data_IF_301283046213
#
_entry.id   IF_301283046213
#
_cell.length_a   1.000
_cell.length_b   1.000
_cell.length_c   1.000
_cell.angle_alpha   90.00
_cell.angle_beta   90.00
_cell.angle_gamma   90.00
#
_symmetry.space_group_name_H-M   'P 1'
#
loop_
_entity.id
_entity.type
_entity.pdbx_description
1 polymer ?
#
# COMPACT_ATOMS: atom_id res chain seq x y z
N UNK A 1 1.82 1.87 20.90
CA UNK A 1 3.29 2.39 21.59
C UNK A 1 4.39 0.92 21.34
N UNK A 2 5.29 0.94 20.54
CA UNK A 2 6.14 0.29 20.31
C UNK A 2 7.07 -0.94 21.34
N UNK A 3 7.18 -0.29 22.91
CA UNK A 3 7.38 -1.28 23.95
C UNK A 3 6.78 -1.02 25.35
N UNK A 4 5.51 -1.32 25.16
CA UNK A 4 4.36 -1.51 26.14
C UNK A 4 5.48 -2.16 27.56
N UNK A 5 6.36 -2.94 27.64
CA UNK A 5 6.92 -3.89 29.09
C UNK A 5 7.75 -2.98 29.89
N UNK A 6 8.46 -1.62 28.94
CA UNK A 6 9.20 -0.44 29.17
C UNK A 6 8.47 0.33 29.94
N UNK A 7 6.83 0.36 30.01
CA UNK A 7 6.37 1.77 30.81
C UNK A 7 6.10 0.80 32.12
N UNK A 8 6.74 2.32 33.24
CA UNK A 8 6.26 2.16 34.89
C UNK A 8 4.54 1.78 34.41
N UNK A 9 4.24 1.44 35.75
CA UNK A 9 2.49 0.90 36.05
C UNK A 9 1.82 2.47 36.17
N UNK A 10 2.77 3.48 36.67
CA UNK A 10 2.16 4.64 36.72
C UNK A 10 1.81 5.84 35.13
N UNK A 11 2.76 5.54 34.18
CA UNK A 11 2.80 5.67 32.88
C UNK A 11 1.88 5.03 32.03
N UNK A 12 1.54 3.43 32.84
CA UNK A 12 0.38 2.98 31.92
C UNK A 12 -0.99 3.64 32.27
N UNK A 13 -1.30 3.28 33.72
CA UNK A 13 -2.73 4.32 34.33
C UNK A 13 -2.62 5.69 33.30
N UNK A 14 -1.52 6.34 33.44
CA UNK A 14 -1.52 7.90 33.21
C UNK A 14 -1.94 7.70 31.70
N UNK A 15 -1.97 6.74 30.54
CA UNK A 15 -2.08 6.61 29.05
C UNK A 15 -3.47 6.05 28.70
N UNK A 16 -3.89 5.19 30.04
CA UNK A 16 -5.10 4.48 29.75
C UNK A 16 -6.03 5.75 30.40
N UNK A 17 -5.89 6.26 31.56
CA UNK A 17 -6.70 7.83 31.86
C UNK A 17 -7.13 8.47 30.80
N UNK A 18 -5.67 9.12 29.41
CA UNK A 18 -5.83 10.00 28.62
C UNK A 18 -6.53 9.39 27.37
N UNK A 19 -6.49 8.05 27.49
CA UNK A 19 -6.93 6.95 26.54
C UNK A 19 -9.00 7.44 26.84
N UNK A 20 -8.36 6.78 27.96
CA UNK A 20 -10.73 6.97 28.31
C UNK A 20 -11.17 8.56 28.66
N UNK A 21 -10.57 9.39 29.05
CA UNK A 21 -11.16 10.50 29.36
C UNK A 21 -11.12 11.68 28.10
N UNK A 22 -10.27 11.23 27.14
CA UNK A 22 -9.98 12.26 26.11
C UNK A 22 -10.03 11.34 24.80
N UNK A 23 -9.11 10.72 24.64
CA UNK A 23 -9.29 10.15 23.15
C UNK A 23 -10.65 9.19 22.62
N UNK A 24 -11.30 8.90 23.77
CA UNK A 24 -12.77 7.92 22.92
C UNK A 24 -13.47 8.77 23.17
N UNK A 25 -13.73 9.98 23.45
CA UNK A 25 -14.73 11.18 23.23
C UNK A 25 -14.55 11.61 21.62
N UNK A 26 -13.51 11.37 20.96
CA UNK A 26 -13.14 11.75 19.95
C UNK A 26 -12.94 10.50 18.76
N UNK A 27 -12.81 9.50 19.41
CA UNK A 27 -12.53 8.26 19.22
C UNK A 27 -11.22 7.66 18.23
N UNK A 28 -10.56 9.14 18.30
CA UNK A 28 -9.24 8.82 18.09
C UNK A 28 -8.26 9.89 18.41
N UNK A 29 -6.68 9.80 18.17
CA UNK A 29 -5.49 11.10 18.40
C UNK A 29 -6.13 12.39 17.43
N UNK A 30 -6.75 11.73 15.95
CA UNK A 30 -6.75 12.57 15.04
C UNK A 30 -5.71 12.67 13.74
N UNK A 31 -4.26 12.41 14.41
CA UNK A 31 -3.06 12.13 13.32
C UNK A 31 -3.73 10.83 12.73
N UNK A 32 -4.12 9.70 12.37
CA UNK A 32 -4.37 9.37 11.51
C UNK A 32 -5.28 9.47 10.32
N UNK A 33 -6.37 9.73 10.45
CA UNK A 33 -7.40 10.77 9.98
C UNK A 33 -6.99 11.93 9.39
N UNK A 34 -5.90 13.15 9.84
CA UNK A 34 -5.17 13.88 9.26
C UNK A 34 -4.44 13.44 7.69
N UNK A 35 -3.65 12.57 8.21
CA UNK A 35 -2.66 11.95 7.03
C UNK A 35 -3.41 11.09 6.26
N UNK A 36 -4.82 10.76 6.71
CA UNK A 36 -5.55 9.46 5.40
C UNK A 36 -6.32 10.82 4.53
N UNK A 37 -6.74 11.26 5.54
CA UNK A 37 -7.42 12.76 4.88
C UNK A 37 -6.89 13.55 3.39
N UNK A 38 -5.67 14.38 3.90
CA UNK A 38 -4.56 14.62 2.87
C UNK A 38 -3.72 13.56 1.78
N UNK A 39 -4.19 12.39 1.59
CA UNK A 39 -3.44 11.29 0.88
C UNK A 39 -5.00 10.81 0.28
N UNK A 40 -5.97 10.34 1.00
CA UNK A 40 -6.86 9.74 -0.21
C UNK A 40 -8.11 10.45 -0.35
N UNK A 41 -8.44 11.70 0.23
CA UNK A 41 -9.20 12.81 0.09
C UNK A 41 -8.71 14.13 -0.68
N UNK A 42 -7.83 14.70 -0.34
CA UNK A 42 -7.83 15.69 -1.00
C UNK A 42 -6.63 15.64 -2.17
N UNK A 43 -5.53 14.54 -1.77
CA UNK A 43 -4.77 14.18 -3.24
C UNK A 43 -5.33 13.22 -4.59
N UNK A 44 -6.26 12.57 -3.80
CA UNK A 44 -6.96 11.56 -4.36
C UNK A 44 -6.32 10.52 -4.67
N UNK A 45 -5.34 9.99 -3.92
CA UNK A 45 -4.24 8.85 -3.87
C UNK A 45 -4.89 7.67 -3.70
N UNK A 46 -4.61 6.04 -4.68
CA UNK A 46 -4.75 5.03 -4.02
C UNK A 46 -3.53 4.38 -3.76
N UNK A 47 -4.04 3.01 -2.87
CA UNK A 47 -2.28 2.58 -2.78
C UNK A 47 -3.01 1.19 -3.43
N UNK A 48 -1.47 0.69 -4.33
CA UNK A 48 -1.52 -0.39 -4.99
C UNK A 48 -0.26 -1.24 -4.47
N UNK A 49 -0.22 -2.63 -4.70
CA UNK A 49 0.69 -3.86 -3.81
C UNK A 49 1.23 -4.04 -5.41
N UNK A 50 2.33 -4.10 -5.64
CA UNK A 50 3.22 -4.95 -6.72
C UNK A 50 3.55 -6.27 -6.17
N UNK A 51 3.35 -7.05 -6.96
CA UNK A 51 4.10 -8.61 -6.34
C UNK A 51 4.82 -9.06 -7.42
N UNK A 52 5.76 -9.78 -7.62
CA UNK A 52 6.13 -10.76 -8.83
C UNK A 52 5.20 -12.15 -8.50
N UNK A 53 4.95 -12.73 -7.67
CA UNK A 53 4.12 -13.94 -7.77
C UNK A 53 2.30 -13.70 -7.00
N UNK A 54 1.74 -13.75 -8.66
CA UNK A 54 0.44 -13.29 -7.95
C UNK A 54 -0.80 -14.82 -7.31
N UNK A 55 0.28 -15.84 -7.10
CA UNK A 55 -0.29 -17.01 -6.60
C UNK A 55 -0.24 -16.86 -5.23
N UNK A 56 1.52 -16.95 -4.38
CA UNK A 56 1.53 -16.50 -3.47
C UNK A 56 1.51 -14.97 -2.77
N UNK A 57 1.26 -13.66 -3.63
CA UNK A 57 1.19 -12.73 -3.10
C UNK A 57 2.63 -12.24 -3.25
N UNK A 58 3.63 -12.67 -3.55
CA UNK A 58 4.70 -12.36 -2.81
C UNK A 58 6.12 -11.66 -3.96
N UNK A 59 7.16 -11.62 -3.41
CA UNK A 59 8.34 -11.22 -4.29
C UNK A 59 9.33 -12.11 -4.54
N UNK A 60 10.46 -12.44 -5.35
CA UNK A 60 11.26 -13.47 -5.45
C UNK A 60 12.33 -14.27 -4.17
N UNK A 61 11.67 -13.47 -2.79
CA UNK A 61 12.60 -13.32 -1.78
C UNK A 61 11.29 -13.97 -0.68
N UNK A 62 10.03 -14.23 -0.96
CA UNK A 62 9.02 -14.69 -0.51
C UNK A 62 8.23 -14.00 0.76
N UNK A 63 8.33 -12.43 0.54
CA UNK A 63 7.95 -11.62 1.43
C UNK A 63 6.36 -11.50 0.72
N UNK A 64 5.34 -11.16 1.70
CA UNK A 64 4.40 -11.56 1.30
C UNK A 64 3.99 -9.84 1.47
N UNK A 65 3.06 -9.53 -0.16
CA UNK A 65 2.93 -7.82 -0.20
C UNK A 65 3.95 -7.27 0.30
N UNK A 66 5.20 -7.36 -0.25
CA UNK A 66 6.37 -6.35 0.26
C UNK A 66 6.26 -5.07 0.41
N UNK A 67 5.74 -4.64 -0.90
CA UNK A 67 5.54 -2.91 -0.97
C UNK A 67 3.97 -2.50 -0.94
N UNK A 68 3.55 -1.06 -0.82
CA UNK A 68 2.69 -0.70 -0.70
C UNK A 68 2.99 1.02 -1.58
N UNK A 69 2.24 0.79 -2.76
CA UNK A 69 2.51 2.05 -3.42
C UNK A 69 1.73 2.77 -3.46
N UNK A 70 1.84 4.21 -2.93
CA UNK A 70 0.73 5.52 -3.22
C UNK A 70 0.90 5.98 -4.62
N UNK A 71 -0.20 6.38 -5.32
CA UNK A 71 -0.28 6.88 -6.50
C UNK A 71 -1.69 7.40 -7.00
N UNK A 72 -1.88 8.28 -7.78
CA UNK A 72 -2.82 9.29 -8.02
C UNK A 72 -3.80 8.51 -8.65
N UNK A 73 -5.34 8.68 -8.44
CA UNK A 73 -6.22 8.43 -9.20
C UNK A 73 -6.11 8.54 -10.62
N UNK A 74 -6.53 7.67 -11.03
CA UNK A 74 -6.15 7.42 -12.76
C UNK A 74 -5.02 6.70 -13.15
N UNK A 75 -4.12 6.52 -12.24
CA UNK A 75 -2.52 5.87 -12.87
C UNK A 75 -3.08 4.58 -13.30
N UNK A 76 -2.34 4.66 -14.45
CA UNK A 76 -1.83 3.34 -15.11
C UNK A 76 -1.19 2.33 -14.80
N UNK A 77 -1.38 1.04 -15.35
CA UNK A 77 -0.66 -0.20 -15.07
C UNK A 77 0.98 0.14 -15.41
N UNK A 78 1.05 0.54 -16.83
CA UNK A 78 2.11 0.82 -16.84
C UNK A 78 2.87 1.86 -16.52
N UNK A 79 2.36 3.31 -15.97
CA UNK A 79 2.72 4.24 -15.15
C UNK A 79 3.12 3.68 -13.58
N UNK A 80 2.62 2.46 -13.14
CA UNK A 80 3.19 2.07 -12.15
C UNK A 80 3.89 1.45 -12.61
N UNK A 81 4.43 0.41 -13.33
CA UNK A 81 6.46 -0.18 -13.86
C UNK A 81 6.63 1.14 -13.68
N UNK A 82 6.93 2.06 -14.55
CA UNK A 82 7.64 3.36 -14.32
C UNK A 82 8.40 3.90 -13.03
N UNK A 83 7.04 4.04 -12.32
CA UNK A 83 7.20 4.43 -10.87
C UNK A 83 8.32 2.91 -10.41
N UNK A 84 8.03 1.72 -10.52
CA UNK A 84 8.67 0.76 -9.30
C UNK A 84 10.31 0.40 -10.07
N UNK A 85 10.39 1.01 -11.69
CA UNK A 85 11.47 0.82 -12.71
C UNK A 85 11.33 1.10 -14.03
N UNK A 86 12.30 2.40 -14.44
CA UNK A 86 11.88 2.65 -15.85
C UNK A 86 12.23 1.70 -16.88
N UNK A 87 12.99 0.76 -16.51
CA UNK A 87 13.57 -0.51 -17.64
C UNK A 87 11.76 -1.08 -17.21
N UNK A 88 11.03 -1.38 -16.80
CA UNK A 88 9.68 -2.49 -16.22
C UNK A 88 8.77 -1.39 -17.07
N UNK A 89 8.77 0.23 -17.20
CA UNK A 89 7.85 0.38 -18.39
C UNK A 89 7.78 0.52 -19.54
N UNK A 90 8.88 0.98 -19.97
CA UNK A 90 10.09 0.77 -21.18
C UNK A 90 9.89 -0.95 -22.10
N UNK A 91 10.10 -1.90 -21.18
CA UNK A 91 9.35 -3.36 -21.72
C UNK A 91 8.15 -3.78 -21.36
N UNK A 92 7.14 -3.16 -20.70
CA UNK A 92 6.13 -3.00 -20.35
C UNK A 92 5.14 -4.23 -21.44
N UNK A 93 4.78 -5.63 -21.09
CA UNK A 93 4.20 -5.85 -21.83
C UNK A 93 2.43 -6.39 -21.72
N UNK A 94 2.29 -6.68 -20.28
CA UNK A 94 0.81 -6.48 -19.75
C UNK A 94 0.83 -6.55 -18.36
N UNK A 95 -0.02 -6.51 -17.05
CA UNK A 95 0.19 -6.54 -15.78
C UNK A 95 -0.88 -7.98 -15.56
N UNK A 96 -0.66 -8.90 -14.71
CA UNK A 96 -1.86 -9.95 -14.07
C UNK A 96 -2.40 -8.74 -12.19
N UNK A 97 -3.99 -9.05 -12.72
CA UNK A 97 -4.53 -8.63 -11.46
C UNK A 97 -4.85 -10.09 -10.48
N UNK A 98 -4.63 -10.14 -9.21
CA UNK A 98 -4.18 -11.32 -8.05
C UNK A 98 -5.44 -11.92 -8.30
N UNK A 99 -6.65 -11.06 -7.69
CA UNK A 99 -7.68 -11.76 -7.12
C UNK A 99 -8.60 -12.48 -8.21
N UNK A 100 -8.90 -12.24 -9.46
CA UNK A 100 -9.39 -13.02 -10.77
C UNK A 100 -8.46 -13.32 -11.76
N UNK A 101 -7.23 -13.11 -11.57
CA UNK A 101 -5.62 -13.79 -12.25
C UNK A 101 -6.15 -13.46 -13.96
N UNK A 102 -6.10 -11.92 -14.04
CA UNK A 102 -6.89 -11.83 -15.52
C UNK A 102 -5.82 -10.71 -15.85
N UNK A 103 -5.30 -10.45 -17.04
CA UNK A 103 -4.56 -9.91 -17.95
C UNK A 103 -4.94 -8.89 -18.28
N UNK A 104 -4.08 -7.57 -17.12
CA UNK A 104 -4.82 -5.97 -17.85
C UNK A 104 -3.54 -5.28 -19.19
N UNK A 105 -3.97 -4.71 -19.24
CA UNK A 105 -3.39 -3.80 -20.70
C UNK A 105 -2.55 -2.81 -19.95
N UNK A 106 -1.84 -1.97 -20.76
CA UNK A 106 -0.98 -0.98 -20.24
C UNK A 106 -1.89 0.28 -20.11
N UNK A 107 -3.34 0.51 -20.27
CA UNK A 107 -4.17 1.29 -19.92
C UNK A 107 -5.03 1.29 -18.56
N UNK A 108 -5.15 -0.23 -18.18
CA UNK A 108 -5.68 -0.41 -17.42
C UNK A 108 -5.32 0.71 -16.24
N UNK A 109 -6.59 2.03 -15.59
CA UNK A 109 -6.24 2.39 -14.72
C UNK A 109 -6.92 1.40 -13.23
N UNK A 110 -5.26 1.48 -12.17
CA UNK A 110 -5.60 1.30 -11.23
C UNK A 110 -6.67 1.79 -9.93
N UNK A 111 -6.86 0.71 -9.05
CA UNK A 111 -7.89 0.83 -8.45
C UNK A 111 -7.44 0.43 -6.92
N UNK A 112 -7.88 1.42 -5.91
CA UNK A 112 -7.08 1.14 -4.43
C UNK A 112 -7.48 -0.23 -4.26
N UNK A 113 -6.38 -0.43 -3.37
CA UNK A 113 -6.17 -1.83 -3.15
C UNK A 113 -5.54 -3.18 -3.74
N UNK A 114 -5.59 -2.84 -5.40
CA UNK A 114 -5.72 -3.72 -6.56
C UNK A 114 -3.64 -4.17 -6.02
N UNK A 115 -3.54 -5.35 -6.31
CA UNK A 115 -2.87 -6.44 -6.33
C UNK A 115 -2.09 -6.81 -7.42
N UNK A 116 -1.44 -6.55 -7.91
CA UNK A 116 -0.89 -6.48 -9.61
C UNK A 116 0.49 -7.32 -9.80
N UNK A 117 0.82 -8.37 -10.71
CA UNK A 117 2.16 -8.05 -11.43
C UNK A 117 2.47 -7.75 -12.56
N UNK A 118 3.31 -6.93 -12.54
CA UNK A 118 4.06 -6.98 -14.22
C UNK A 118 4.90 -7.54 -14.59
N UNK A 119 4.57 -8.04 -15.82
CA UNK A 119 4.95 -8.57 -16.95
C UNK A 119 6.00 -7.95 -17.73
N UNK A 120 7.17 -8.14 -17.80
CA UNK A 120 8.09 -7.50 -18.82
C UNK A 120 8.61 -7.81 -19.65
N UNK A 121 8.98 -7.81 -20.90
CA UNK A 121 9.93 -7.98 -21.83
C UNK A 121 11.57 -8.64 -21.44
N UNK A 122 12.16 -7.71 -20.55
CA UNK A 122 13.26 -7.66 -19.54
C UNK A 122 13.16 -8.17 -18.15
N UNK A 123 12.81 -10.05 -18.45
CA UNK A 123 13.30 -10.30 -16.83
C UNK A 123 13.95 -9.49 -15.97
N UNK A 124 13.41 -9.19 -14.84
CA UNK A 124 14.72 -9.14 -13.62
C UNK A 124 15.77 -10.13 -13.22
N UNK A 125 16.71 -10.16 -13.65
CA UNK A 125 17.71 -11.23 -13.23
C UNK A 125 17.96 -11.36 -11.72
#
# INVERSE_FOLDING_TARGET
IINHEKLSENQKKALEAIREKILLNFGSTGVQDAINTAYFKLLEMIVVYPVEDVEHLTDHRGRVLPDAYLVPYGTTARELAYLIHTELGDSFIYAIEAREKKRLGEDYVLKNGDVISIISAKKRA
#
